data_IF_151431314150
#
_entry.id   IF_151431314150
#
_cell.length_a   1.000
_cell.length_b   1.000
_cell.length_c   1.000
_cell.angle_alpha   90.00
_cell.angle_beta   90.00
_cell.angle_gamma   90.00
#
_symmetry.space_group_name_H-M   'P 1'
#
loop_
_entity.id
_entity.type
_entity.pdbx_description
1 polymer ?
#
# COMPACT_ATOMS: atom_id res chain seq x y z
N UNK A 1 -51.70 1.27 30.87
CA UNK A 1 -50.48 1.29 31.06
C UNK A 1 -49.77 0.35 30.53
N UNK A 2 -48.86 0.22 29.39
CA UNK A 2 -48.28 -0.73 28.65
C UNK A 2 -46.88 0.56 28.55
N UNK A 3 -45.79 -0.21 28.69
CA UNK A 3 -44.61 0.34 28.45
C UNK A 3 -44.14 -0.06 27.08
N UNK A 4 -43.65 0.59 26.04
CA UNK A 4 -42.67 0.11 25.41
C UNK A 4 -41.15 0.49 25.82
N UNK A 5 -40.19 -0.48 25.57
CA UNK A 5 -38.79 -0.86 26.04
C UNK A 5 -38.42 -0.68 24.26
N UNK A 6 -38.30 0.61 24.00
CA UNK A 6 -37.45 0.95 23.36
C UNK A 6 -36.01 0.09 23.18
N UNK A 7 -35.63 -1.32 22.16
CA UNK A 7 -34.22 -1.32 22.65
C UNK A 7 -33.35 -0.35 21.87
N UNK A 8 -32.87 0.19 21.85
CA UNK A 8 -31.45 0.92 20.97
C UNK A 8 -30.60 -0.15 20.76
N UNK A 9 -30.44 -0.44 19.08
CA UNK A 9 -29.26 -1.34 18.63
C UNK A 9 -28.13 -0.37 18.71
N UNK A 10 -27.33 -1.11 19.38
CA UNK A 10 -26.14 -0.13 19.63
C UNK A 10 -25.32 -0.53 18.44
N UNK A 11 -25.15 0.37 17.45
CA UNK A 11 -24.22 -0.01 16.15
C UNK A 11 -23.06 -0.07 16.58
N UNK A 12 -22.41 -1.53 16.05
CA UNK A 12 -20.99 -1.62 16.52
C UNK A 12 -19.92 -0.82 16.61
N UNK A 13 -19.34 0.36 17.16
CA UNK A 13 -18.46 1.19 17.25
C UNK A 13 -17.28 0.72 15.82
N UNK A 14 -16.83 1.18 15.50
CA UNK A 14 -15.74 1.39 14.12
C UNK A 14 -14.52 0.94 15.38
N UNK A 15 -13.85 -0.49 14.82
CA UNK A 15 -12.26 -0.54 15.69
C UNK A 15 -11.71 0.27 15.25
N UNK A 16 -10.62 0.59 16.53
CA UNK A 16 -10.29 2.22 16.73
C UNK A 16 -8.81 2.04 15.73
N UNK A 17 -8.22 2.81 15.03
CA UNK A 17 -7.64 3.31 14.19
C UNK A 17 -5.89 2.09 14.87
N UNK A 18 -5.46 1.62 13.85
CA UNK A 18 -4.04 0.61 14.56
C UNK A 18 -3.10 1.95 14.72
N UNK A 19 -2.42 2.35 15.11
CA UNK A 19 -1.38 2.99 15.01
C UNK A 19 0.21 2.16 14.76
N UNK A 20 1.26 2.48 14.36
CA UNK A 20 2.78 1.94 14.56
C UNK A 20 2.96 0.76 15.51
N UNK A 21 2.81 1.67 16.74
CA UNK A 21 2.95 1.04 17.86
C UNK A 21 2.09 0.05 18.56
N UNK A 22 0.79 0.21 18.29
CA UNK A 22 0.23 -1.38 18.85
C UNK A 22 0.12 -1.80 17.64
N UNK A 23 0.63 -1.90 16.45
CA UNK A 23 0.74 -2.98 15.05
C UNK A 23 2.25 -3.33 15.80
N UNK A 24 2.77 -2.77 16.35
CA UNK A 24 3.94 -2.96 17.01
C UNK A 24 4.52 -3.72 18.00
N UNK A 25 3.44 -3.70 18.96
CA UNK A 25 2.98 -4.63 19.68
C UNK A 25 2.03 -5.64 19.60
N UNK A 26 1.12 -6.03 18.66
CA UNK A 26 0.07 -6.83 18.38
C UNK A 26 1.31 -7.79 17.65
N UNK A 27 2.23 -7.49 17.02
CA UNK A 27 2.99 -8.72 16.50
C UNK A 27 4.66 -8.98 16.97
N UNK A 28 4.79 -8.76 18.26
CA UNK A 28 5.82 -8.97 19.11
C UNK A 28 5.94 -10.54 19.46
N UNK A 29 7.00 -10.75 18.63
CA UNK A 29 7.46 -12.45 18.65
C UNK A 29 7.11 -13.06 17.64
N UNK A 30 6.51 -12.35 16.65
CA UNK A 30 6.47 -13.10 15.25
C UNK A 30 7.42 -11.99 14.17
N UNK A 31 7.82 -12.74 12.91
CA UNK A 31 8.46 -12.26 12.24
C UNK A 31 8.29 -12.45 10.82
N UNK A 32 8.05 -11.71 9.81
CA UNK A 32 6.90 -11.24 8.30
C UNK A 32 7.01 -10.52 7.85
N UNK A 33 6.34 -10.22 6.72
CA UNK A 33 6.00 -9.13 5.44
C UNK A 33 5.42 -8.63 6.05
N UNK A 34 5.22 -7.45 5.90
CA UNK A 34 3.76 -6.33 5.21
C UNK A 34 3.82 -6.05 3.66
N UNK A 35 2.80 -5.51 3.25
CA UNK A 35 3.04 -5.37 2.40
C UNK A 35 2.21 -3.61 2.19
N UNK A 36 2.74 -3.14 0.72
CA UNK A 36 2.09 -1.84 0.37
C UNK A 36 0.42 -2.23 -0.65
N UNK A 37 -0.14 -1.16 -0.57
CA UNK A 37 -1.19 -1.15 -1.26
C UNK A 37 -1.60 -0.86 -2.97
N UNK A 38 -0.84 1.11 -2.69
CA UNK A 38 -1.06 1.00 -4.04
C UNK A 38 0.08 1.11 -4.86
N UNK A 39 -0.08 0.56 -6.37
CA UNK A 39 0.70 0.39 -6.80
C UNK A 39 1.48 -0.57 -6.85
N UNK A 40 1.31 -1.50 -5.50
CA UNK A 40 1.63 -2.87 -4.92
C UNK A 40 0.96 -3.86 -5.61
N UNK A 41 -0.37 -3.43 -4.76
CA UNK A 41 -1.62 -4.79 -5.45
C UNK A 41 -3.25 -3.85 -5.90
N UNK A 42 -2.97 -2.74 -5.44
CA UNK A 42 -4.27 -1.91 -6.44
C UNK A 42 -3.47 -0.73 -7.24
N UNK A 43 -4.14 -1.07 -8.93
CA UNK A 43 -3.67 -0.26 -9.80
C UNK A 43 -4.76 1.02 -9.66
N UNK A 44 -4.02 1.76 -8.55
CA UNK A 44 -4.54 3.59 -8.13
C UNK A 44 -4.18 4.60 -9.52
N UNK A 45 -3.02 4.62 -10.13
CA UNK A 45 -3.02 5.35 -11.07
C UNK A 45 -3.79 5.23 -12.88
N UNK A 46 -3.95 4.00 -12.61
CA UNK A 46 -4.45 3.80 -14.15
C UNK A 46 -6.35 4.43 -13.69
N UNK A 47 -6.56 3.74 -12.73
CA UNK A 47 -7.81 4.12 -12.34
C UNK A 47 -8.13 5.73 -12.55
N UNK A 48 -7.43 6.15 -11.66
CA UNK A 48 -7.46 7.95 -11.09
C UNK A 48 -6.92 8.43 -13.61
N UNK A 49 -6.28 7.83 -14.21
CA UNK A 49 -5.82 8.23 -15.03
C UNK A 49 -7.08 8.21 -16.21
N UNK A 50 -7.82 7.34 -16.10
CA UNK A 50 -9.17 6.71 -16.76
C UNK A 50 -10.32 7.78 -16.42
N UNK A 51 -10.37 8.21 -15.02
CA UNK A 51 -11.32 9.26 -14.83
C UNK A 51 -10.98 10.69 -15.36
N UNK A 52 -9.46 10.78 -14.79
CA UNK A 52 -9.37 12.12 -15.14
C UNK A 52 -8.98 12.37 -16.78
N UNK A 53 -9.11 11.51 -17.53
CA UNK A 53 -9.50 12.06 -18.87
C UNK A 53 -10.87 11.84 -19.39
N UNK A 54 -11.52 11.62 -18.87
CA UNK A 54 -13.33 11.69 -18.80
C UNK A 54 -13.54 13.18 -18.47
N UNK A 55 -12.62 13.81 -17.29
CA UNK A 55 -13.35 14.78 -16.00
C UNK A 55 -12.45 16.16 -17.07
N UNK A 56 -11.32 16.24 -17.45
CA UNK A 56 -10.59 17.00 -17.32
C UNK A 56 -9.80 16.86 -19.10
N UNK A 57 -10.24 15.84 -19.54
CA UNK A 57 -9.77 15.73 -21.12
C UNK A 57 -8.27 15.04 -21.15
N UNK A 58 -8.38 14.63 -22.78
CA UNK A 58 -7.14 14.09 -22.93
C UNK A 58 -6.57 14.76 -24.79
N UNK A 59 -5.88 16.30 -24.49
CA UNK A 59 -5.27 16.51 -25.83
C UNK A 59 -4.36 15.75 -26.80
N UNK A 60 -3.95 15.06 -25.76
CA UNK A 60 -2.89 14.07 -26.64
C UNK A 60 -3.39 12.35 -27.10
N UNK A 61 -4.14 12.14 -26.80
CA UNK A 61 -5.43 10.78 -27.53
C UNK A 61 -4.71 9.48 -26.48
N UNK A 62 -3.80 10.15 -25.76
CA UNK A 62 -3.03 8.43 -25.28
C UNK A 62 -4.04 7.75 -24.45
N UNK A 63 -4.17 6.29 -24.69
CA UNK A 63 -4.69 5.44 -23.73
C UNK A 63 -3.93 5.77 -22.35
N UNK A 64 -4.50 4.83 -21.17
CA UNK A 64 -4.53 5.10 -19.67
C UNK A 64 -2.88 4.20 -19.98
N UNK A 65 -3.04 3.17 -19.75
CA UNK A 65 -1.56 2.72 -20.10
C UNK A 65 -0.44 3.61 -20.76
N UNK A 66 -0.56 4.12 -22.22
CA UNK A 66 0.44 4.58 -22.45
C UNK A 66 0.81 6.44 -21.47
N UNK A 67 -0.29 6.60 -20.90
CA UNK A 67 -0.18 8.05 -20.20
C UNK A 67 0.66 7.57 -18.44
N UNK A 68 -0.02 6.26 -18.42
CA UNK A 68 0.51 5.68 -16.74
C UNK A 68 2.01 5.54 -17.10
N UNK A 69 2.49 4.88 -18.31
CA UNK A 69 3.78 4.52 -18.82
C UNK A 69 4.47 5.88 -19.09
N UNK A 70 3.68 7.05 -19.53
CA UNK A 70 4.62 8.12 -19.36
C UNK A 70 4.79 9.38 -18.70
N UNK A 71 4.21 9.48 -18.15
CA UNK A 71 3.81 10.35 -17.20
C UNK A 71 3.66 9.80 -15.42
N UNK A 72 3.89 8.35 -15.25
CA UNK A 72 3.48 7.57 -14.03
C UNK A 72 2.62 7.93 -13.21
N UNK A 73 2.56 8.99 -12.99
CA UNK A 73 1.74 9.26 -12.02
C UNK A 73 0.71 10.80 -12.41
N UNK A 74 -0.57 10.92 -11.76
CA UNK A 74 -1.48 11.90 -12.30
C UNK A 74 -1.13 13.61 -12.38
N UNK A 75 -0.42 14.03 -10.98
CA UNK A 75 0.18 14.66 -10.56
C UNK A 75 1.23 15.46 -11.60
N UNK A 76 1.92 14.33 -12.73
CA UNK A 76 3.01 15.05 -13.54
C UNK A 76 2.37 15.19 -14.64
N UNK A 77 0.82 15.27 -15.20
CA UNK A 77 -0.26 15.35 -16.98
C UNK A 77 0.18 16.89 -16.57
N UNK A 78 0.84 17.93 -17.90
CA UNK A 78 0.76 19.14 -17.48
C UNK A 78 -0.68 20.17 -17.67
N UNK A 79 -1.62 18.80 -18.24
CA UNK A 79 -2.81 19.45 -19.01
C UNK A 79 -3.84 19.36 -17.76
N UNK A 80 -3.38 18.74 -16.37
CA UNK A 80 -4.08 18.23 -15.32
C UNK A 80 -4.47 19.22 -14.29
N UNK A 81 -3.14 20.01 -14.05
CA UNK A 81 -2.60 20.97 -13.36
C UNK A 81 -3.61 22.12 -13.22
N UNK A 82 -4.85 22.13 -13.37
CA UNK A 82 -5.94 22.84 -12.60
C UNK A 82 -6.18 22.60 -11.29
N UNK A 83 -6.65 24.00 -10.45
CA UNK A 83 -7.22 23.89 -8.97
C UNK A 83 -8.48 22.67 -9.20
N UNK A 84 -9.07 23.05 -9.84
CA UNK A 84 -10.27 21.72 -10.20
C UNK A 84 -9.86 20.50 -10.38
N UNK A 85 -8.76 19.98 -10.99
CA UNK A 85 -8.14 18.49 -10.68
C UNK A 85 -7.10 18.53 -9.92
N UNK A 86 -6.87 19.11 -8.92
CA UNK A 86 -6.26 19.25 -7.87
C UNK A 86 -7.53 18.87 -6.86
N UNK A 87 -8.33 19.68 -6.61
CA UNK A 87 -9.28 19.73 -5.58
C UNK A 87 -9.35 17.67 -6.12
N UNK A 88 -10.05 17.22 -6.86
CA UNK A 88 -10.70 15.96 -7.25
C UNK A 88 -9.63 15.14 -6.89
N UNK A 89 -8.25 15.20 -7.55
CA UNK A 89 -7.25 14.25 -7.05
C UNK A 89 -7.02 14.00 -5.38
N UNK A 90 -7.28 15.23 -4.88
CA UNK A 90 -7.35 15.03 -3.16
C UNK A 90 -8.61 14.90 -2.94
N UNK A 91 -9.44 14.68 -2.95
CA UNK A 91 -10.76 14.26 -2.74
C UNK A 91 -10.81 12.84 -2.89
N UNK A 92 -10.17 12.33 -4.00
CA UNK A 92 -9.77 10.46 -4.40
C UNK A 92 -8.91 10.10 -3.55
N UNK A 93 -8.17 10.36 -2.42
CA UNK A 93 -7.42 10.22 -1.50
C UNK A 93 -8.24 10.12 0.11
N UNK A 94 -8.68 11.13 -0.02
CA UNK A 94 -9.52 11.42 1.59
C UNK A 94 -11.08 10.89 1.68
N UNK A 95 -11.30 10.14 0.48
CA UNK A 95 -13.39 9.85 0.17
C UNK A 95 -12.83 8.54 0.81
N UNK A 96 -13.25 7.49 1.44
CA UNK A 96 -13.46 6.14 2.05
C UNK A 96 -13.95 5.27 0.32
N UNK A 97 -14.88 6.26 0.15
CA UNK A 97 -15.81 5.27 -0.99
C UNK A 97 -14.63 4.66 -2.78
N UNK A 98 -13.87 6.21 -2.91
CA UNK A 98 -13.01 5.89 -3.84
C UNK A 98 -11.88 5.05 -3.67
N UNK A 99 -11.77 4.07 -2.49
CA UNK A 99 -10.55 3.08 -2.29
C UNK A 99 -11.50 1.64 -2.54
N UNK A 100 -12.84 1.31 -2.99
CA UNK A 100 -13.36 0.71 -3.25
C UNK A 100 -13.62 0.08 -4.17
N UNK A 101 -13.47 1.24 -5.17
CA UNK A 101 -13.80 0.82 -6.76
C UNK A 101 -12.30 0.38 -7.27
N UNK A 102 -11.00 0.57 -6.68
CA UNK A 102 -9.91 0.18 -6.96
C UNK A 102 -9.44 -0.91 -8.04
N UNK A 103 -8.97 -0.97 -9.25
CA UNK A 103 -8.68 -2.22 -9.68
C UNK A 103 -7.33 -3.12 -8.86
N UNK A 104 -7.34 -4.23 -8.79
CA UNK A 104 -6.73 -5.01 -8.41
C UNK A 104 -4.59 -5.01 -9.79
N UNK A 105 -3.65 -4.85 -9.14
CA UNK A 105 -2.78 -5.58 -10.41
C UNK A 105 -2.59 -6.75 -10.51
N UNK A 106 -2.27 -6.46 -11.72
CA UNK A 106 -2.17 -7.90 -12.75
C UNK A 106 -1.35 -9.00 -11.68
N UNK A 107 -1.38 -10.24 -11.00
CA UNK A 107 -0.72 -11.10 -10.29
C UNK A 107 -0.42 -11.01 -8.89
N UNK A 108 -1.13 -9.79 -8.22
CA UNK A 108 -1.03 -9.77 -7.13
C UNK A 108 -1.97 -10.49 -6.53
N UNK A 109 -3.02 -10.90 -6.41
CA UNK A 109 -3.51 -12.03 -5.49
C UNK A 109 -3.08 -13.45 -5.60
N UNK A 110 -2.82 -13.93 -6.84
CA UNK A 110 -1.68 -15.06 -6.86
C UNK A 110 -0.37 -15.10 -6.20
N UNK A 111 0.03 -13.74 -6.31
CA UNK A 111 1.41 -13.35 -5.84
C UNK A 111 1.68 -13.60 -4.12
N UNK A 112 0.32 -12.78 -3.63
CA UNK A 112 0.20 -12.93 -2.05
C UNK A 112 -0.21 -13.94 -1.50
N UNK A 113 -0.94 -14.91 -2.46
CA UNK A 113 -1.48 -16.87 -2.30
C UNK A 113 -0.05 -17.34 -2.17
N UNK A 114 0.56 -16.97 -3.27
CA UNK A 114 1.72 -18.29 -3.29
C UNK A 114 3.08 -17.94 -2.36
N UNK A 115 3.11 -16.40 -1.23
CA UNK A 115 3.87 -16.29 -0.16
C UNK A 115 3.60 -17.06 0.64
N UNK A 116 2.03 -17.07 1.32
CA UNK A 116 1.62 -17.53 2.16
C UNK A 116 1.77 -19.44 2.29
N UNK A 117 1.61 -19.89 0.94
CA UNK A 117 1.77 -21.49 0.54
C UNK A 117 3.37 -21.68 0.81
N UNK A 118 4.28 -20.59 0.51
CA UNK A 118 5.46 -20.85 0.77
C UNK A 118 5.89 -20.81 2.31
N UNK A 119 4.75 -20.63 3.18
CA UNK A 119 5.29 -20.18 4.29
C UNK A 119 5.60 -19.08 4.77
N UNK A 120 5.67 -18.21 4.39
CA UNK A 120 5.89 -16.40 4.24
C UNK A 120 4.76 -15.96 5.10
N UNK A 121 5.13 -15.50 6.33
CA UNK A 121 4.29 -14.93 7.32
C UNK A 121 3.81 -13.36 6.61
N UNK A 122 2.81 -13.31 6.29
CA UNK A 122 2.10 -12.19 6.32
C UNK A 122 1.51 -11.15 7.47
N UNK A 123 2.04 -10.00 8.12
CA UNK A 123 1.98 -9.52 9.24
C UNK A 123 0.50 -8.43 9.02
N UNK A 124 0.51 -8.08 8.22
CA UNK A 124 -0.06 -6.64 7.61
C UNK A 124 -0.36 -6.01 6.03
N UNK A 125 -0.54 -4.92 6.37
CA UNK A 125 -0.60 -4.04 4.42
C UNK A 125 0.26 -2.69 5.73
N UNK A 126 0.94 -1.66 5.16
CA UNK A 126 2.01 -0.95 5.69
C UNK A 126 1.55 0.37 4.31
N UNK A 127 0.56 1.38 4.58
CA UNK A 127 0.17 2.07 3.29
C UNK A 127 0.34 3.54 3.92
N UNK A 128 0.51 4.39 2.63
CA UNK A 128 0.41 6.10 2.71
C UNK A 128 -1.24 6.73 3.03
N UNK A 129 -2.43 5.56 2.39
CA UNK A 129 -3.26 6.03 2.71
C UNK A 129 -3.38 6.65 4.30
N UNK A 130 -4.45 7.85 4.14
CA UNK A 130 -4.87 8.11 5.42
C UNK A 130 -5.82 6.89 6.54
N UNK A 131 -5.50 7.33 7.78
CA UNK A 131 -6.05 6.45 8.70
C UNK A 131 -7.80 6.47 8.09
N UNK A 132 -8.35 7.41 8.07
CA UNK A 132 -9.40 7.65 7.91
C UNK A 132 -10.31 6.70 6.39
N UNK A 133 -9.60 6.24 5.68
CA UNK A 133 -9.96 5.13 4.10
C UNK A 133 -9.71 3.87 4.74
N UNK A 134 -9.35 3.35 5.86
CA UNK A 134 -8.77 1.93 6.53
C UNK A 134 -10.44 1.19 6.41
N UNK A 135 -10.95 1.83 6.89
CA UNK A 135 -12.33 1.01 6.87
C UNK A 135 -13.07 0.32 5.19
N UNK A 136 -12.96 1.53 4.51
CA UNK A 136 -13.37 1.20 2.90
C UNK A 136 -11.91 0.30 2.14
N UNK A 137 -10.81 0.64 2.49
CA UNK A 137 -9.52 -0.32 2.49
C UNK A 137 -9.59 -1.52 2.82
N UNK A 138 -10.24 -1.83 3.69
CA UNK A 138 -10.18 -3.27 4.45
C UNK A 138 -11.47 -3.94 3.87
N UNK A 139 -12.42 -3.28 2.94
CA UNK A 139 -13.75 -3.97 2.48
C UNK A 139 -12.85 -4.12 1.23
N UNK A 140 -12.13 -3.31 0.32
CA UNK A 140 -11.77 -3.42 -0.93
C UNK A 140 -10.80 -4.93 -0.55
N UNK A 141 -9.75 -4.86 0.38
CA UNK A 141 -9.04 -6.25 0.15
C UNK A 141 -9.82 -7.59 0.40
N UNK A 142 -11.09 -7.33 1.06
CA UNK A 142 -11.45 -8.44 1.78
C UNK A 142 -12.30 -8.98 0.13
N UNK A 143 -12.53 -8.31 -0.87
CA UNK A 143 -13.50 -8.40 -1.85
C UNK A 143 -13.03 -8.76 -3.13
N UNK A 144 -11.54 -8.61 -2.94
CA UNK A 144 -10.43 -9.00 -3.74
C UNK A 144 -9.94 -10.56 -3.69
N UNK A 145 -10.19 -10.88 -2.34
CA UNK A 145 -9.91 -11.93 -1.95
C UNK A 145 -8.24 -12.25 -1.29
N UNK A 146 -8.06 -10.81 -0.95
CA UNK A 146 -6.88 -10.25 -0.38
C UNK A 146 -7.03 -10.80 1.02
N UNK A 147 -5.56 -11.64 2.12
CA UNK A 147 -6.15 -11.75 3.44
C UNK A 147 -6.67 -10.69 4.37
N UNK A 148 -7.28 -11.26 4.99
CA UNK A 148 -7.72 -10.14 6.46
C UNK A 148 -7.11 -10.27 7.33
N UNK A 149 -5.90 -9.53 6.89
CA UNK A 149 -4.71 -8.35 7.96
C UNK A 149 -4.89 -7.48 8.52
N UNK A 150 -4.20 -6.90 9.34
CA UNK A 150 -4.09 -5.05 9.80
C UNK A 150 -3.76 -4.47 8.80
N UNK A 151 -4.66 -3.11 8.98
CA UNK A 151 -3.90 -2.37 7.81
C UNK A 151 -3.31 -0.97 8.72
N UNK A 152 -2.06 -1.11 8.84
CA UNK A 152 -1.48 0.21 9.42
C UNK A 152 -1.22 1.47 7.87
N UNK A 153 -2.01 2.33 8.38
CA UNK A 153 -2.27 3.68 7.90
C UNK A 153 -1.51 5.29 8.19
N UNK A 154 -1.48 6.00 7.47
CA UNK A 154 -0.57 7.01 7.67
C UNK A 154 -1.89 7.24 8.71
N UNK A 155 -1.45 8.68 9.95
CA UNK A 155 -2.11 9.50 10.28
C UNK A 155 -2.73 10.42 9.63
N UNK A 156 -3.90 11.12 9.90
CA UNK A 156 -4.55 11.84 9.30
C UNK A 156 -4.05 13.46 8.96
N UNK A 157 -3.51 13.50 9.87
CA UNK A 157 -2.70 14.83 10.01
C UNK A 157 -0.97 15.04 9.48
N UNK A 158 -0.67 13.92 9.23
CA UNK A 158 0.62 13.62 8.41
C UNK A 158 0.36 14.20 6.80
N UNK A 159 0.61 15.09 6.15
CA UNK A 159 0.51 15.84 5.12
C UNK A 159 1.29 15.23 3.79
N UNK A 160 0.36 14.51 2.68
CA UNK A 160 1.03 13.23 1.58
C UNK A 160 2.02 13.40 1.18
N UNK A 161 2.54 14.53 1.31
CA UNK A 161 4.08 14.98 1.33
C UNK A 161 5.07 14.50 1.28
N UNK A 162 4.55 14.14 3.01
CA UNK A 162 5.76 13.50 3.83
C UNK A 162 5.23 12.05 4.08
N UNK A 163 4.36 11.10 3.22
CA UNK A 163 3.95 9.89 3.60
C UNK A 163 4.94 9.00 3.43
N UNK A 164 5.97 9.10 2.59
CA UNK A 164 7.28 7.78 2.13
C UNK A 164 8.40 8.63 3.55
N UNK A 165 8.43 9.33 3.89
CA UNK A 165 8.71 9.53 5.26
C UNK A 165 8.59 9.09 6.23
N UNK A 166 7.58 9.28 6.54
CA UNK A 166 6.69 8.55 7.89
C UNK A 166 6.48 6.93 7.38
N UNK A 167 6.71 6.52 6.37
CA UNK A 167 6.54 4.74 6.64
C UNK A 167 8.18 4.20 6.19
N UNK A 168 9.38 5.42 5.97
CA UNK A 168 10.66 4.55 6.18
C UNK A 168 10.44 4.98 7.70
N UNK A 169 10.07 5.50 8.47
CA UNK A 169 10.12 5.52 10.04
C UNK A 169 9.42 4.41 10.35
N UNK A 170 7.89 4.38 9.86
CA UNK A 170 7.12 3.04 10.64
C UNK A 170 7.96 1.68 10.68
N UNK A 171 8.80 1.40 9.26
CA UNK A 171 9.66 0.30 8.38
C UNK A 171 10.78 -0.06 9.97
N UNK A 172 11.48 1.15 10.06
CA UNK A 172 12.95 0.93 11.01
C UNK A 172 11.98 1.46 12.63
N UNK A 173 10.89 1.15 12.71
CA UNK A 173 10.15 1.34 14.28
C UNK A 173 9.38 -0.50 14.19
N UNK A 174 9.31 -0.71 13.43
CA UNK A 174 8.66 -2.31 12.95
C UNK A 174 9.60 -3.41 13.13
N UNK A 175 10.68 -3.03 12.24
CA UNK A 175 12.04 -4.06 12.56
C UNK A 175 12.40 -4.51 14.04
N UNK A 176 13.11 -5.41 14.24
CA UNK A 176 12.88 -6.95 13.58
C UNK A 176 11.78 -7.75 13.06
N UNK A 177 10.33 -7.67 14.02
CA UNK A 177 9.52 -8.29 13.94
C UNK A 177 9.19 -7.98 12.40
N UNK A 178 8.90 -6.86 11.46
CA UNK A 178 8.78 -6.97 10.04
C UNK A 178 9.88 -7.10 9.46
N UNK A 179 10.29 -7.87 9.12
CA UNK A 179 11.77 -7.79 8.70
C UNK A 179 12.00 -7.90 6.96
N UNK A 180 10.85 -7.10 6.52
CA UNK A 180 10.50 -7.21 4.90
C UNK A 180 9.46 -6.36 4.62
N UNK A 181 9.01 -5.25 3.68
CA UNK A 181 7.93 -5.07 3.06
C UNK A 181 8.10 -5.06 1.50
N UNK A 182 7.07 -5.31 0.56
CA UNK A 182 6.85 -4.85 -0.50
C UNK A 182 6.01 -3.81 -0.87
N UNK A 183 6.50 -2.95 -1.90
CA UNK A 183 6.32 -1.72 -1.86
C UNK A 183 7.00 -1.51 -3.85
N UNK A 184 6.43 -0.58 -4.14
CA UNK A 184 6.63 0.15 -5.39
C UNK A 184 7.65 1.14 -5.62
N UNK A 185 7.48 1.95 -4.67
CA UNK A 185 8.25 3.54 -4.63
C UNK A 185 9.07 3.67 -4.09
N UNK A 186 10.53 4.22 -4.89
CA UNK A 186 12.05 4.02 -4.64
C UNK A 186 12.40 4.90 -3.66
N UNK A 187 11.03 6.09 -3.39
CA UNK A 187 11.19 6.76 -2.07
C UNK A 187 11.49 5.88 -0.60
N UNK A 188 10.67 4.65 -0.63
CA UNK A 188 10.58 4.27 0.44
C UNK A 188 11.91 3.51 0.86
N UNK A 189 12.12 2.89 0.12
CA UNK A 189 14.06 2.54 0.57
C UNK A 189 14.81 4.19 0.61
N UNK A 190 14.82 5.14 0.15
CA UNK A 190 15.60 5.89 0.42
C UNK A 190 15.41 6.43 1.69
N UNK A 191 13.84 6.65 2.47
CA UNK A 191 13.64 7.24 3.49
C UNK A 191 13.70 6.13 4.61
N UNK A 192 13.80 4.87 4.54
CA UNK A 192 14.03 4.07 5.03
C UNK A 192 15.32 4.20 5.90
N UNK A 193 16.41 4.41 4.58
CA UNK A 193 17.74 4.62 4.72
C UNK A 193 18.66 3.43 4.43
N UNK A 194 19.79 3.68 4.03
CA UNK A 194 20.78 2.47 3.37
C UNK A 194 21.19 1.52 5.17
N UNK A 195 20.54 2.05 6.18
CA UNK A 195 21.47 1.97 7.38
C UNK A 195 20.02 0.45 7.62
N UNK A 196 18.76 0.57 7.07
CA UNK A 196 17.79 -0.31 7.67
C UNK A 196 18.41 -1.71 7.34
N UNK A 197 17.53 -2.70 8.19
CA UNK A 197 18.33 -4.08 8.44
C UNK A 197 17.41 -4.68 7.86
N UNK A 198 16.27 -4.33 7.86
CA UNK A 198 15.00 -5.04 7.07
C UNK A 198 15.28 -5.44 5.15
N UNK A 199 14.13 -5.86 4.64
CA UNK A 199 14.23 -6.25 2.98
C UNK A 199 13.59 -5.18 2.30
N UNK A 200 13.71 -4.50 1.33
CA UNK A 200 12.71 -3.77 0.91
C UNK A 200 12.55 -4.21 -0.66
N UNK A 201 11.42 -5.46 -1.02
CA UNK A 201 11.34 -5.67 -2.56
C UNK A 201 10.64 -4.50 -3.64
N UNK A 202 11.32 -4.06 -4.42
CA UNK A 202 10.72 -2.81 -4.92
C UNK A 202 9.90 -3.42 -5.99
N UNK A 203 8.85 -3.09 -6.13
CA UNK A 203 7.97 -4.42 -7.12
C UNK A 203 7.67 -3.47 -8.33
N UNK A 204 7.67 -4.05 -9.38
CA UNK A 204 7.67 -2.97 -10.84
C UNK A 204 8.75 -2.25 -11.50
N UNK A 205 9.67 -2.64 -10.58
CA UNK A 205 11.21 -2.33 -11.18
C UNK A 205 12.17 -3.29 -11.43
N UNK A 206 12.89 -3.55 -12.74
CA UNK A 206 13.77 -4.05 -13.19
C UNK A 206 15.36 -3.82 -12.54
N UNK A 207 15.35 -2.46 -11.97
CA UNK A 207 17.16 -2.18 -11.21
C UNK A 207 16.57 -1.03 -10.38
N UNK A 208 17.68 -1.32 -9.23
CA UNK A 208 17.91 -0.16 -8.10
C UNK A 208 18.83 0.88 -9.08
N UNK A 209 18.18 2.06 -8.87
CA UNK A 209 19.36 3.46 -8.35
C UNK A 209 20.35 4.50 -7.41
N UNK A 210 20.62 4.77 -7.87
CA UNK A 210 21.87 5.81 -7.03
C UNK A 210 20.65 6.36 -5.55
N UNK A 211 21.01 5.79 -4.48
CA UNK A 211 19.88 6.37 -3.70
C UNK A 211 19.14 5.37 -2.79
N UNK A 212 19.22 3.97 -3.38
CA UNK A 212 18.01 2.93 -3.02
C UNK A 212 18.48 1.11 -3.50
N UNK A 213 20.15 1.30 -3.61
CA UNK A 213 20.60 0.27 -4.25
C UNK A 213 20.77 -0.94 -3.52
N UNK A 214 20.67 -0.66 -2.14
CA UNK A 214 19.91 -2.00 -1.19
C UNK A 214 18.61 -2.06 -1.34
N UNK A 215 17.49 -2.01 -2.19
CA UNK A 215 16.58 -2.62 -2.50
C UNK A 215 16.54 -3.70 -3.04
N UNK A 216 15.60 -4.78 -3.18
CA UNK A 216 15.75 -5.48 -4.40
C UNK A 216 14.77 -5.46 -5.06
N UNK A 217 14.88 -5.17 -6.39
CA UNK A 217 13.85 -4.90 -7.65
C UNK A 217 13.11 -6.23 -7.78
N UNK A 218 11.91 -5.97 -8.24
CA UNK A 218 11.14 -7.25 -8.84
C UNK A 218 10.32 -6.57 -9.74
N UNK A 219 10.36 -6.93 -11.06
CA UNK A 219 9.53 -6.70 -12.30
C UNK A 219 7.98 -6.93 -12.07
N UNK A 220 7.71 -8.12 -11.32
CA UNK A 220 6.54 -8.92 -11.13
C UNK A 220 6.18 -9.38 -9.50
N UNK A 221 5.03 -10.09 -9.35
CA UNK A 221 4.79 -10.85 -8.42
C UNK A 221 5.34 -12.07 -8.15
N UNK A 222 5.72 -12.81 -9.66
CA UNK A 222 6.26 -14.00 -9.32
C UNK A 222 8.14 -13.91 -9.09
N UNK A 223 8.52 -12.43 -9.21
CA UNK A 223 9.79 -12.39 -8.70
C UNK A 223 9.80 -11.73 -7.61
N UNK A 224 8.83 -11.56 -6.92
CA UNK A 224 8.59 -11.00 -5.56
C UNK A 224 8.35 -12.28 -5.12
N UNK A 225 8.11 -12.86 -5.24
CA UNK A 225 7.67 -14.58 -4.52
C UNK A 225 9.28 -14.90 -4.78
N UNK A 226 10.20 -15.35 -5.77
CA UNK A 226 11.21 -15.88 -5.60
C UNK A 226 12.56 -15.34 -5.06
N UNK A 227 12.27 -13.90 -4.87
CA UNK A 227 13.25 -13.05 -4.09
C UNK A 227 12.95 -13.26 -2.43
N UNK A 228 11.91 -13.29 -2.02
CA UNK A 228 11.51 -13.73 -0.81
C UNK A 228 11.62 -14.82 -0.37
N UNK A 229 11.83 -15.94 -1.05
CA UNK A 229 11.29 -17.42 -0.78
C UNK A 229 13.43 -17.30 -0.43
N UNK A 230 14.63 -16.35 -1.36
CA UNK A 230 15.84 -16.75 -1.32
C UNK A 230 16.16 -16.14 -0.58
N UNK A 231 15.49 -15.08 0.18
CA UNK A 231 15.71 -14.68 1.72
C UNK A 231 15.43 -15.38 3.12
N UNK A 232 14.51 -15.84 2.91
CA UNK A 232 13.82 -16.51 3.97
C UNK A 232 14.96 -17.76 3.88
N UNK A 233 15.60 -18.21 2.99
CA UNK A 233 16.20 -20.19 2.90
C UNK A 233 17.69 -19.28 3.64
N UNK A 234 18.37 -18.11 2.99
CA UNK A 234 19.39 -17.64 3.70
C UNK A 234 19.53 -17.44 5.09
N UNK A 235 18.47 -17.15 5.68
CA UNK A 235 18.46 -16.84 6.73
C UNK A 235 18.48 -18.01 7.64
N UNK A 236 17.73 -19.05 7.14
CA UNK A 236 17.53 -20.58 8.23
C UNK A 236 18.65 -21.23 7.72
N UNK A 237 19.91 -20.66 6.76
CA UNK A 237 21.35 -21.22 6.60
C UNK A 237 21.67 -20.70 7.86
N UNK A 238 22.07 -19.12 8.14
CA UNK A 238 22.43 -18.72 9.11
C UNK A 238 22.08 -19.18 11.19
N UNK A 239 21.25 -19.49 11.01
CA UNK A 239 20.81 -20.08 12.49
C UNK A 239 21.12 -21.29 12.68
#
# INVERSE_FOLDING_TARGET
>A
GQAFSSHSSMSPSAPPLLSVQDFKTSIRGQRGLVLDIDETLSWTVGFWMERMQKLFGNPEKLSVKDMADKYHLTQNVPYWQTEEAHAWMQSMRDEPEAQEELPVIDGAVEGVAALQEAGVRLLGYLTVRPQSVVPSTRKWLLAQGLPDLPVVAKPDDVAFSHGNKWKGEALRILYPEVWGIVDDNPKVPMEAGSSYAGSIFLFAHDKCKEGYEHAIPCKTWKEVVEEVKKRVAQEEERT
#
